data_IF_462551239421
#
_entry.id   IF_462551239421
#
_cell.length_a   1.000
_cell.length_b   1.000
_cell.length_c   1.000
_cell.angle_alpha   90.00
_cell.angle_beta   90.00
_cell.angle_gamma   90.00
#
_symmetry.space_group_name_H-M   'P 1'
#
loop_
_entity.id
_entity.type
_entity.pdbx_description
1 polymer ?
#
# COMPACT_ATOMS: atom_id res chain seq x y z
N UNK A 1 -20.31 6.43 -4.12
CA UNK A 1 -18.99 6.57 -4.49
C UNK A 1 -17.75 5.61 -3.57
N UNK A 2 -16.99 5.24 -4.63
CA UNK A 2 -15.69 4.63 -3.50
C UNK A 2 -15.00 5.22 -3.04
N UNK A 3 -14.33 5.06 -1.92
CA UNK A 3 -13.60 6.10 -0.87
C UNK A 3 -12.90 5.11 0.28
N UNK A 4 -11.75 5.84 0.32
CA UNK A 4 -10.70 5.46 1.60
C UNK A 4 -11.62 6.27 2.62
N UNK A 5 -12.23 5.02 3.81
CA UNK A 5 -12.78 5.77 4.93
C UNK A 5 -12.09 5.82 5.92
N UNK A 6 -11.11 5.24 6.36
CA UNK A 6 -10.09 5.43 7.76
C UNK A 6 -8.81 4.52 7.25
N UNK A 7 -7.97 4.91 7.69
CA UNK A 7 -6.64 4.67 7.94
C UNK A 7 -6.11 4.11 9.70
N UNK A 8 -5.84 2.72 9.80
CA UNK A 8 -5.00 2.72 10.95
C UNK A 8 -3.38 2.54 10.99
N UNK A 9 -2.71 2.73 11.79
CA UNK A 9 -1.11 2.66 10.87
C UNK A 9 -0.58 1.99 12.51
N UNK A 10 0.15 1.18 12.58
CA UNK A 10 0.78 0.81 13.50
C UNK A 10 2.90 0.34 13.41
N UNK A 11 3.68 1.16 14.15
CA UNK A 11 5.17 0.77 14.14
C UNK A 11 5.46 0.92 12.85
N UNK A 12 4.75 1.93 12.05
CA UNK A 12 5.16 2.69 10.19
C UNK A 12 5.98 3.97 10.49
N UNK A 13 7.47 4.05 10.19
CA UNK A 13 8.16 5.09 9.93
C UNK A 13 7.63 6.34 11.15
N UNK A 14 7.36 7.30 11.16
CA UNK A 14 7.35 8.50 12.05
C UNK A 14 6.01 7.69 13.37
N UNK A 15 5.03 7.03 12.95
CA UNK A 15 3.82 6.79 13.80
C UNK A 15 4.13 5.44 14.12
N UNK A 16 4.22 5.51 15.74
CA UNK A 16 3.97 4.26 16.71
C UNK A 16 2.73 3.76 16.95
N UNK A 17 1.40 4.65 16.70
CA UNK A 17 0.40 4.55 16.25
C UNK A 17 -0.59 5.59 15.52
N UNK A 18 -1.31 5.64 15.16
CA UNK A 18 -1.87 7.09 14.68
C UNK A 18 -3.21 6.05 13.68
N UNK A 19 -4.50 6.99 13.92
CA UNK A 19 -5.66 6.97 13.39
C UNK A 19 -6.54 7.89 12.76
N UNK A 20 -6.73 7.94 11.40
CA UNK A 20 -7.28 9.00 10.46
C UNK A 20 -8.28 8.25 9.84
N UNK A 21 -9.46 9.52 9.89
CA UNK A 21 -10.74 9.14 9.25
C UNK A 21 -10.70 10.09 8.21
N UNK A 22 -11.35 9.93 7.15
CA UNK A 22 -11.67 10.61 5.60
C UNK A 22 -12.70 11.03 5.21
N UNK A 23 -12.83 11.94 4.37
CA UNK A 23 -14.39 12.23 4.27
C UNK A 23 -14.44 11.87 2.67
N UNK A 24 -15.80 11.70 2.24
CA UNK A 24 -16.15 10.94 0.83
C UNK A 24 -15.47 11.47 -0.50
N UNK A 25 -14.48 13.23 -0.56
CA UNK A 25 -14.60 13.83 -1.66
C UNK A 25 -12.94 14.54 -0.89
N UNK A 26 -12.77 15.30 -0.56
CA UNK A 26 -11.65 16.12 -0.60
C UNK A 26 -11.62 15.95 1.20
N UNK A 27 -9.81 15.61 0.97
CA UNK A 27 -9.14 15.64 2.26
C UNK A 27 -7.72 16.48 2.10
N UNK A 28 -7.35 17.30 3.32
CA UNK A 28 -6.33 18.04 3.08
C UNK A 28 -5.85 18.19 4.36
N UNK A 29 -4.28 17.37 4.34
CA UNK A 29 -3.54 17.18 5.13
C UNK A 29 -2.83 18.35 5.69
N UNK A 30 -2.84 19.08 6.59
CA UNK A 30 -1.84 20.15 7.15
C UNK A 30 -1.49 20.05 8.70
N UNK A 31 -0.28 20.76 8.41
CA UNK A 31 0.63 20.21 9.34
C UNK A 31 1.99 21.14 8.91
N UNK A 32 2.73 21.17 10.16
CA UNK A 32 4.69 21.61 10.05
C UNK A 32 5.17 20.37 9.01
N UNK A 33 6.34 20.55 9.04
CA UNK A 33 7.23 19.76 8.03
C UNK A 33 7.74 18.73 8.97
N UNK A 34 8.04 17.84 8.18
CA UNK A 34 8.25 16.46 9.28
C UNK A 34 7.31 16.12 10.42
N UNK A 35 5.76 16.62 10.16
CA UNK A 35 4.42 16.19 10.99
C UNK A 35 4.13 14.35 11.20
N UNK A 36 4.65 13.65 9.80
CA UNK A 36 4.37 12.57 9.30
C UNK A 36 2.98 13.10 7.88
N UNK A 37 2.82 14.14 7.37
CA UNK A 37 1.66 13.97 6.33
C UNK A 37 2.22 13.02 5.27
N UNK A 38 3.86 12.73 4.81
CA UNK A 38 4.51 12.14 3.93
C UNK A 38 3.87 10.90 4.20
N UNK A 39 4.44 10.51 5.29
CA UNK A 39 4.44 9.11 6.14
C UNK A 39 2.61 8.03 5.92
N UNK A 40 1.70 9.45 5.86
CA UNK A 40 0.36 8.84 5.61
C UNK A 40 0.20 8.50 4.22
N UNK A 41 0.46 8.89 3.40
CA UNK A 41 0.25 8.82 2.21
C UNK A 41 1.09 7.73 1.66
N UNK A 42 2.38 7.78 2.28
CA UNK A 42 3.30 6.07 1.87
C UNK A 42 2.62 5.12 2.87
N UNK A 43 1.94 4.86 3.68
CA UNK A 43 1.01 4.12 4.27
C UNK A 43 -0.30 3.73 3.35
N UNK A 44 -0.93 4.71 2.72
CA UNK A 44 -1.98 4.01 1.85
C UNK A 44 -1.61 3.46 0.70
N UNK A 45 -0.37 4.15 0.08
CA UNK A 45 0.09 3.50 -0.72
C UNK A 45 0.79 2.25 -1.12
N UNK A 46 1.91 1.68 0.40
CA UNK A 46 2.36 0.88 0.84
C UNK A 46 0.90 -0.07 0.83
N UNK A 47 -0.16 -0.39 0.87
CA UNK A 47 -1.71 -1.40 1.41
C UNK A 47 -2.50 -0.97 -0.04
N UNK A 48 -2.27 0.10 -0.92
CA UNK A 48 -2.88 0.06 -1.90
C UNK A 48 -2.56 -0.46 -2.85
N UNK A 49 -1.07 -0.04 -2.67
CA UNK A 49 -0.03 -0.55 -4.18
C UNK A 49 1.11 -1.62 -4.10
N UNK A 50 1.05 -1.86 -3.02
CA UNK A 50 1.83 -3.03 -2.45
C UNK A 50 3.36 -2.40 -3.02
N UNK A 51 3.44 -1.18 -1.98
CA UNK A 51 4.86 -0.89 -2.92
C UNK A 51 5.66 -1.07 -2.34
N UNK A 52 5.87 -2.32 -1.27
CA UNK A 52 7.46 -2.84 -0.87
C UNK A 52 7.03 -4.59 -1.70
N UNK A 53 6.65 -4.78 -2.31
CA UNK A 53 6.60 -6.28 -2.39
C UNK A 53 7.43 -7.04 -2.65
N UNK A 54 8.01 -5.96 -4.00
CA UNK A 54 9.50 -6.71 -4.58
C UNK A 54 10.62 -6.08 -3.60
N UNK A 55 10.95 -5.58 -2.79
CA UNK A 55 12.09 -4.71 -2.76
C UNK A 55 12.80 -5.97 -1.37
N UNK A 56 13.77 -5.00 -1.51
CA UNK A 56 14.92 -6.03 -0.69
C UNK A 56 14.59 -5.88 1.14
N UNK A 57 14.91 -6.85 1.78
CA UNK A 57 13.89 -6.69 3.31
C UNK A 57 15.35 -5.60 3.60
N UNK A 58 16.60 -5.18 3.66
CA UNK A 58 17.12 -3.64 3.99
C UNK A 58 16.39 -2.50 3.86
N UNK A 59 14.91 -2.24 3.26
CA UNK A 59 14.05 -1.16 3.58
C UNK A 59 13.51 -1.34 4.67
N UNK A 60 13.44 -2.51 5.44
CA UNK A 60 12.34 -2.24 6.85
C UNK A 60 13.34 -1.47 7.80
N UNK A 61 14.78 -1.17 7.48
CA UNK A 61 15.33 -0.35 8.77
C UNK A 61 14.98 0.94 8.66
N UNK A 62 14.53 1.58 7.15
CA UNK A 62 13.48 2.97 6.89
C UNK A 62 12.26 2.72 7.44
N UNK A 63 11.47 1.31 7.32
CA UNK A 63 10.04 1.76 7.12
C UNK A 63 9.25 1.21 8.98
N UNK A 64 10.47 0.65 9.77
CA UNK A 64 10.20 0.42 11.59
C UNK A 64 10.25 1.68 11.98
N UNK A 65 9.03 1.65 12.94
CA UNK A 65 9.28 3.28 13.56
C UNK A 65 10.45 3.03 14.52
N UNK A 66 11.21 4.11 15.23
CA UNK A 66 12.18 4.08 15.59
C UNK A 66 11.96 3.84 17.59
N UNK A 67 11.26 4.31 17.73
CA UNK A 67 10.45 4.10 18.95
C UNK A 67 10.50 2.17 19.16
N UNK A 68 9.91 1.73 18.22
CA UNK A 68 9.86 0.38 18.50
C UNK A 68 11.08 -0.15 18.46
N UNK A 69 11.94 0.64 17.27
CA UNK A 69 13.55 -0.51 17.55
C UNK A 69 14.37 -0.20 18.74
N UNK A 70 13.84 1.14 19.46
CA UNK A 70 14.40 1.53 20.44
C UNK A 70 14.04 0.70 21.35
N UNK A 71 12.89 0.50 21.83
CA UNK A 71 12.25 -0.30 23.14
C UNK A 71 12.99 -1.86 22.50
N UNK A 72 12.87 -2.26 21.32
CA UNK A 72 13.71 -3.89 21.44
C UNK A 72 14.77 -3.79 22.09
N UNK A 73 15.72 -2.64 21.37
CA UNK A 73 16.93 -2.72 21.87
C UNK A 73 17.22 -2.54 23.24
N UNK A 74 16.27 -1.67 23.92
CA UNK A 74 16.27 -1.95 25.63
C UNK A 74 16.23 -3.42 26.06
N UNK A 75 14.92 -4.26 25.55
CA UNK A 75 14.64 -5.08 26.12
C UNK A 75 14.44 -6.26 24.88
N UNK A 76 15.68 -6.85 24.63
CA UNK A 76 15.69 -7.87 23.05
C UNK A 76 14.71 -9.16 23.67
N UNK A 77 14.20 -9.36 22.91
CA UNK A 77 13.13 -10.53 22.74
C UNK A 77 11.72 -10.86 21.76
N UNK A 78 11.54 -11.88 21.04
CA UNK A 78 10.79 -11.66 19.93
C UNK A 78 9.60 -11.09 20.03
N UNK A 79 8.93 -10.95 21.46
CA UNK A 79 8.04 -10.10 21.88
C UNK A 79 8.15 -8.95 21.59
N UNK A 80 9.40 -8.26 21.05
CA UNK A 80 9.80 -6.39 21.52
C UNK A 80 10.32 -6.51 20.05
N UNK A 81 10.44 -7.49 19.01
CA UNK A 81 10.91 -7.31 17.33
C UNK A 81 9.31 -6.07 17.04
N UNK A 82 10.33 -4.94 16.51
CA UNK A 82 9.33 -3.98 15.92
C UNK A 82 8.50 -4.87 14.71
N UNK A 83 7.52 -4.63 14.55
CA UNK A 83 6.56 -5.24 13.69
C UNK A 83 5.86 -3.60 12.72
N UNK A 84 5.36 -3.79 11.73
CA UNK A 84 4.53 -2.82 11.04
C UNK A 84 3.08 -3.66 10.53
N UNK A 85 1.84 -3.03 11.03
CA UNK A 85 0.66 -3.28 11.06
C UNK A 85 -0.21 -1.67 9.91
N UNK A 86 -0.38 -1.99 9.27
CA UNK A 86 -1.94 -1.02 8.73
C UNK A 86 -2.89 -1.37 8.09
N UNK A 87 -3.82 -0.82 8.23
CA UNK A 87 -5.02 -1.23 7.59
C UNK A 87 -5.66 0.00 6.55
N UNK A 88 -6.40 -0.43 5.89
CA UNK A 88 -7.41 0.75 5.45
C UNK A 88 -8.71 0.18 5.18
N UNK A 89 -9.86 0.96 6.19
CA UNK A 89 -11.15 0.78 5.62
C UNK A 89 -11.49 1.34 4.49
N UNK A 90 -12.33 0.60 3.64
CA UNK A 90 -12.97 1.24 2.45
C UNK A 90 -14.02 1.16 2.89
N UNK A 91 -14.81 2.14 1.94
CA UNK A 91 -16.16 2.62 1.71
C UNK A 91 -16.52 1.91 0.19
N UNK A 92 -17.28 0.98 -0.01
CA UNK A 92 -17.16 0.12 -0.97
C UNK A 92 -18.73 -0.06 -1.59
N UNK A 93 -19.46 -0.04 -2.61
CA UNK A 93 -20.70 0.02 -2.73
C UNK A 93 -20.95 -1.73 -2.71
N UNK A 94 -21.54 -2.44 -1.80
CA UNK A 94 -22.13 -3.80 -1.63
C UNK A 94 -22.20 -4.45 -2.67
N UNK A 95 -23.13 -3.93 -4.11
CA UNK A 95 -23.19 -4.32 -5.05
C UNK A 95 -22.67 -4.86 -5.82
N UNK A 96 -21.15 -3.44 -6.02
CA UNK A 96 -20.02 -3.99 -6.80
C UNK A 96 -19.26 -5.05 -7.12
N UNK A 97 -19.51 -6.00 -8.41
CA UNK A 97 -18.14 -7.20 -8.41
C UNK A 97 -16.96 -7.27 -7.39
N UNK A 98 -17.39 -8.25 -6.66
CA UNK A 98 -15.65 -8.52 -6.00
C UNK A 98 -15.75 -7.78 -4.36
N UNK A 99 -17.21 -6.96 -3.90
CA UNK A 99 -16.95 -6.27 -2.95
C UNK A 99 -17.25 -7.22 -1.86
N UNK A 100 -17.54 -8.18 -1.84
CA UNK A 100 -17.47 -9.05 -0.94
C UNK A 100 -16.29 -10.12 -0.32
N UNK A 101 -14.84 -9.87 -1.41
CA UNK A 101 -13.65 -10.09 -1.18
C UNK A 101 -13.49 -9.58 0.21
N UNK A 102 -13.33 -8.00 0.04
CA UNK A 102 -13.17 -7.30 1.35
C UNK A 102 -13.54 -7.05 2.58
N UNK A 103 -14.77 -7.48 2.52
CA UNK A 103 -15.89 -7.34 3.73
C UNK A 103 -15.09 -8.72 4.66
N UNK A 104 -15.24 -8.62 5.88
CA UNK A 104 -14.53 -9.10 7.11
C UNK A 104 -14.66 -8.41 8.53
N UNK A 105 -14.08 -9.45 9.11
CA UNK A 105 -13.78 -8.85 10.67
C UNK A 105 -12.88 -8.32 11.02
N UNK A 106 -12.52 -7.28 11.14
CA UNK A 106 -11.26 -6.12 11.68
C UNK A 106 -10.41 -7.35 13.27
N UNK A 107 -9.89 -7.88 13.50
CA UNK A 107 -8.62 -8.74 14.18
C UNK A 107 -7.84 -7.20 14.98
N UNK A 108 -8.66 -6.17 15.18
CA UNK A 108 -7.55 -5.11 16.36
C UNK A 108 -7.80 -5.93 17.63
N UNK A 109 -6.57 -5.04 18.45
CA UNK A 109 -7.06 -4.74 20.06
C UNK A 109 -8.28 -4.32 19.99
N UNK A 110 -9.21 -2.93 19.31
CA UNK A 110 -10.29 -3.06 19.64
C UNK A 110 -11.15 -3.73 19.17
N UNK A 111 -11.51 -5.28 20.25
CA UNK A 111 -12.39 -6.47 20.21
C UNK A 111 -13.62 -5.96 19.71
N UNK A 112 -14.26 -4.75 19.05
CA UNK A 112 -15.00 -4.24 18.17
C UNK A 112 -15.61 -5.86 17.05
N UNK A 113 -16.44 -6.57 16.86
CA UNK A 113 -16.95 -7.21 15.97
C UNK A 113 -17.89 -6.28 14.86
N UNK A 114 -16.68 -5.32 14.18
CA UNK A 114 -17.30 -4.89 13.08
C UNK A 114 -17.07 -4.83 11.93
N UNK A 115 -17.97 -5.65 11.07
CA UNK A 115 -17.69 -5.91 9.45
C UNK A 115 -17.62 -4.77 9.07
N UNK A 116 -16.30 -4.86 8.10
CA UNK A 116 -16.15 -3.61 7.32
C UNK A 116 -15.74 -4.27 6.18
N UNK A 117 -15.21 -3.69 5.14
CA UNK A 117 -14.35 -3.43 4.10
C UNK A 117 -13.11 -3.17 4.08
N UNK A 118 -12.07 -3.93 3.69
CA UNK A 118 -10.96 -3.02 3.84
C UNK A 118 -9.49 -3.99 3.23
N UNK A 119 -8.24 -3.12 3.73
CA UNK A 119 -7.38 -4.01 3.40
C UNK A 119 -6.17 -4.06 4.24
N UNK A 120 -5.62 -4.96 4.63
CA UNK A 120 -4.25 -4.91 5.65
C UNK A 120 -2.79 -5.39 5.06
N UNK A 121 -1.86 -4.91 5.63
CA UNK A 121 -0.61 -4.92 5.22
C UNK A 121 -0.01 -4.72 6.70
N UNK A 122 0.70 -6.19 6.55
CA UNK A 122 1.36 -6.45 7.86
C UNK A 122 2.68 -6.97 7.51
N UNK A 123 4.04 -6.37 8.69
CA UNK A 123 5.11 -7.19 8.12
C UNK A 123 5.49 -7.47 9.52
N UNK A 124 6.05 -8.67 9.79
CA UNK A 124 6.06 -9.19 11.05
C UNK A 124 7.73 -10.15 11.01
N UNK A 125 7.58 -10.65 12.28
CA UNK A 125 9.08 -11.45 11.95
C UNK A 125 7.71 -12.69 12.01
N UNK A 126 8.86 -13.99 11.46
CA UNK A 126 8.12 -14.88 11.22
C UNK A 126 9.23 -16.46 11.74
N UNK A 127 8.27 -16.43 12.84
CA UNK A 127 8.80 -17.14 13.94
C UNK A 127 9.68 -19.03 13.19
N UNK A 128 8.26 -19.33 12.27
CA UNK A 128 8.93 -20.72 11.73
C UNK A 128 10.29 -20.70 10.59
N UNK A 129 10.41 -19.44 10.02
CA UNK A 129 11.56 -18.83 9.43
C UNK A 129 12.71 -18.84 9.72
N UNK A 130 12.39 -17.90 10.71
CA UNK A 130 13.33 -17.65 11.77
C UNK A 130 14.03 -18.58 12.75
N UNK A 131 13.71 -19.98 13.08
CA UNK A 131 14.14 -20.81 13.68
C UNK A 131 15.93 -20.86 13.88
N UNK A 132 16.24 -20.29 15.55
CA UNK A 132 17.86 -20.50 15.54
C UNK A 132 18.26 -19.28 15.50
N UNK A 133 17.15 -18.20 15.22
CA UNK A 133 17.96 -17.12 15.63
C UNK A 133 17.69 -16.31 16.97
N UNK A 134 17.39 -17.05 17.84
CA UNK A 134 16.78 -16.35 19.20
C UNK A 134 18.09 -15.75 20.05
N UNK A 135 19.31 -16.23 19.84
CA UNK A 135 20.76 -15.92 20.73
C UNK A 135 20.64 -14.09 19.75
N UNK A 136 20.90 -14.42 18.54
CA UNK A 136 21.07 -13.22 17.17
C UNK A 136 20.11 -12.38 18.06
N UNK A 137 18.42 -12.48 18.33
CA UNK A 137 17.59 -10.85 18.71
C UNK A 137 18.35 -11.03 20.27
N UNK A 138 18.39 -11.79 21.00
CA UNK A 138 18.88 -12.03 22.84
C UNK A 138 20.07 -10.61 22.65
N UNK A 139 21.29 -10.40 21.20
CA UNK A 139 21.95 -9.64 21.18
C UNK A 139 21.60 -8.60 21.15
N UNK A 140 20.45 -8.18 20.64
CA UNK A 140 20.09 -6.58 20.39
C UNK A 140 19.94 -6.46 18.64
N UNK A 141 19.97 -7.65 18.18
CA UNK A 141 20.18 -7.61 16.76
C UNK A 141 18.27 -8.34 15.73
N UNK A 142 18.07 -7.16 14.61
CA UNK A 142 17.26 -7.35 14.33
C UNK A 142 17.33 -8.24 13.11
N UNK A 143 16.23 -9.74 12.90
CA UNK A 143 16.75 -10.30 11.97
C UNK A 143 15.43 -9.98 10.66
N UNK A 144 16.46 -9.05 9.67
CA UNK A 144 15.37 -8.23 8.54
C UNK A 144 14.92 -9.62 7.90
N UNK A 145 15.82 -10.45 7.34
CA UNK A 145 15.30 -11.90 6.18
C UNK A 145 13.93 -12.70 6.90
N UNK A 146 14.16 -12.57 8.04
CA UNK A 146 13.00 -13.22 8.55
C UNK A 146 11.96 -12.54 8.69
N UNK A 147 11.62 -11.29 7.79
CA UNK A 147 10.38 -10.76 8.58
C UNK A 147 9.66 -11.21 6.97
N UNK A 148 8.12 -11.55 7.35
CA UNK A 148 7.20 -11.81 6.25
C UNK A 148 6.21 -10.05 6.08
N UNK A 149 6.53 -9.91 4.57
CA UNK A 149 5.12 -8.66 4.25
C UNK A 149 4.02 -9.08 3.34
N UNK A 150 2.76 -9.33 4.30
CA UNK A 150 1.69 -9.41 3.63
C UNK A 150 0.32 -8.78 3.48
N UNK A 151 0.09 -9.14 2.12
CA UNK A 151 -1.41 -7.92 2.12
C UNK A 151 -2.78 -9.07 1.82
N UNK A 152 -3.61 -8.86 3.04
CA UNK A 152 -5.03 -9.23 3.31
C UNK A 152 -5.98 -8.30 3.06
N UNK A 153 -6.90 -8.91 2.41
CA UNK A 153 -7.97 -8.22 3.20
C UNK A 153 -8.76 -8.65 4.11
N UNK A 154 -10.01 -7.93 4.79
CA UNK A 154 -10.40 -8.16 5.79
C UNK A 154 -11.35 -9.20 5.98
N UNK A 155 -11.38 -10.12 4.33
CA UNK A 155 -11.79 -11.29 4.20
C UNK A 155 -10.93 -12.44 4.18
N UNK A 156 -9.75 -12.34 4.84
CA UNK A 156 -9.02 -12.80 4.73
C UNK A 156 -7.87 -13.18 3.53
N UNK A 157 -8.19 -12.74 2.67
CA UNK A 157 -8.45 -13.39 1.18
C UNK A 157 -6.45 -12.62 0.80
N UNK A 158 -5.34 -13.11 -0.08
CA UNK A 158 -4.49 -12.38 0.00
C UNK A 158 -5.03 -11.49 -1.37
N UNK A 159 -4.40 -9.71 -0.92
CA UNK A 159 -4.85 -9.35 -1.85
C UNK A 159 -4.28 -9.45 -3.47
N UNK A 160 -3.61 -9.74 -3.57
CA UNK A 160 -2.39 -10.04 -4.47
C UNK A 160 -3.21 -10.35 -5.95
N UNK A 161 -4.33 -11.18 -5.13
CA UNK A 161 -5.20 -11.99 -6.54
C UNK A 161 -6.19 -11.59 -6.73
N UNK A 162 -6.90 -9.98 -6.25
CA UNK A 162 -8.04 -9.74 -6.71
C UNK A 162 -7.98 -8.50 -7.17
N UNK A 163 -8.87 -8.05 -8.25
CA UNK A 163 -8.76 -6.68 -8.60
C UNK A 163 -9.28 -5.48 -7.79
N UNK A 164 -8.31 -4.41 -8.07
CA UNK A 164 -8.38 -3.22 -7.06
C UNK A 164 -9.75 -2.82 -6.84
N UNK A 165 -9.74 -2.67 -5.45
CA UNK A 165 -11.36 -1.85 -5.46
C UNK A 165 -11.11 -0.39 -5.40
N UNK A 166 -10.32 -0.04 -5.71
CA UNK A 166 -10.02 1.95 -5.90
C UNK A 166 -9.02 1.89 -7.12
N UNK A 167 -8.89 2.75 -7.86
CA UNK A 167 -7.92 3.08 -9.17
C UNK A 167 -7.11 4.50 -7.74
N UNK A 168 -6.13 3.95 -7.89
CA UNK A 168 -4.94 4.80 -7.03
C UNK A 168 -3.92 5.58 -7.57
N UNK A 169 -3.84 6.94 -7.46
CA UNK A 169 -2.68 7.56 -8.59
C UNK A 169 -1.70 8.86 -7.21
N UNK A 170 -0.94 8.41 -7.00
CA UNK A 170 -0.32 9.27 -6.45
C UNK A 170 0.54 10.61 -7.53
N UNK A 171 0.54 11.83 -7.25
CA UNK A 171 1.12 13.02 -7.56
C UNK A 171 2.19 13.27 -6.84
N UNK A 172 3.13 13.21 -7.50
CA UNK A 172 4.50 13.87 -6.42
C UNK A 172 4.92 15.23 -6.76
N UNK A 173 4.51 16.23 -6.52
CA UNK A 173 4.71 17.84 -7.22
C UNK A 173 6.33 18.10 -6.72
N UNK A 174 7.17 17.39 -5.79
CA UNK A 174 8.58 18.08 -5.45
C UNK A 174 9.72 17.90 -6.43
N UNK A 175 9.16 16.47 -7.59
CA UNK A 175 10.04 15.88 -8.42
C UNK A 175 10.19 16.93 -9.35
N UNK A 176 11.30 17.74 -9.98
CA UNK A 176 11.16 18.37 -10.70
C UNK A 176 10.67 17.47 -12.01
N UNK A 177 9.66 17.72 -12.39
CA UNK A 177 8.69 16.99 -13.58
C UNK A 177 9.37 16.91 -14.94
N UNK A 178 10.40 15.82 -15.19
CA UNK A 178 10.85 15.21 -16.01
C UNK A 178 9.53 14.77 -16.90
N UNK A 179 9.94 14.62 -17.76
CA UNK A 179 8.74 13.71 -19.18
C UNK A 179 8.21 12.70 -19.48
N UNK A 180 8.50 11.59 -18.03
CA UNK A 180 8.52 10.32 -17.47
C UNK A 180 7.31 10.48 -16.76
N UNK A 181 7.17 11.30 -16.16
CA UNK A 181 6.28 11.77 -14.62
C UNK A 181 4.52 12.26 -15.69
N UNK A 182 4.85 13.36 -16.46
CA UNK A 182 3.82 13.66 -17.36
C UNK A 182 3.23 12.83 -18.17
N UNK A 183 3.74 11.29 -18.67
CA UNK A 183 3.77 10.58 -19.91
C UNK A 183 3.25 9.56 -18.09
N UNK A 184 3.68 8.91 -17.45
CA UNK A 184 3.01 7.90 -16.52
C UNK A 184 1.73 9.20 -15.74
N UNK A 185 0.91 10.18 -15.97
CA UNK A 185 0.28 10.51 -15.30
C UNK A 185 -0.73 10.70 -16.11
N UNK A 186 -0.72 11.14 -17.34
CA UNK A 186 -1.58 10.93 -18.47
C UNK A 186 -1.82 9.50 -18.81
N UNK A 187 -1.27 8.19 -18.72
CA UNK A 187 -1.35 6.69 -18.83
C UNK A 187 -2.24 6.52 -17.54
N UNK A 188 -1.63 6.71 -16.24
CA UNK A 188 -2.08 6.17 -15.55
C UNK A 188 -4.31 7.35 -15.63
N UNK A 189 -4.32 8.58 -16.06
CA UNK A 189 -5.72 9.23 -15.64
C UNK A 189 -6.30 8.10 -16.99
N UNK A 190 -5.78 7.61 -17.98
CA UNK A 190 -6.53 7.34 -19.08
C UNK A 190 -6.77 6.00 -18.91
N UNK A 191 -6.41 5.18 -18.52
CA UNK A 191 -6.05 3.70 -17.47
C UNK A 191 -7.43 3.85 -16.73
N UNK A 192 -7.25 4.18 -15.66
CA UNK A 192 -8.26 4.73 -14.45
C UNK A 192 -9.63 5.26 -14.66
N UNK A 193 -9.89 5.96 -16.33
CA UNK A 193 -11.30 6.82 -16.63
C UNK A 193 -11.72 5.93 -17.52
N UNK A 194 -11.37 5.22 -18.27
CA UNK A 194 -11.90 4.50 -19.51
C UNK A 194 -11.35 2.66 -18.94
N UNK A 195 -12.93 2.09 -19.34
CA UNK A 195 -12.95 0.42 -19.19
C UNK A 195 -12.41 -0.16 -20.30
N UNK A 196 -11.83 -1.40 -19.95
CA UNK A 196 -11.29 -2.23 -20.94
C UNK A 196 -11.34 -2.40 -22.16
N UNK A 197 -12.59 -2.22 -22.71
CA UNK A 197 -13.44 -2.10 -24.18
C UNK A 197 -12.74 -0.83 -24.81
N UNK A 198 -13.08 -0.08 -24.24
CA UNK A 198 -12.54 1.83 -24.57
C UNK A 198 -11.29 1.83 -24.81
N UNK A 199 -10.28 1.15 -23.74
CA UNK A 199 -8.90 1.12 -23.73
C UNK A 199 -8.23 0.27 -25.02
N UNK A 200 -8.98 -1.09 -25.25
CA UNK A 200 -8.11 -1.60 -26.34
C UNK A 200 -9.07 -1.01 -28.00
N UNK A 201 -10.19 -0.19 -28.16
CA UNK A 201 -9.87 0.19 -29.08
C UNK A 201 -9.46 1.47 -29.36
N UNK A 202 -8.85 2.48 -28.37
CA UNK A 202 -8.37 3.30 -28.86
C UNK A 202 -6.79 2.86 -29.07
N UNK A 203 -6.27 1.65 -28.18
CA UNK A 203 -4.90 1.35 -28.94
C UNK A 203 -4.71 0.83 -30.04
N UNK A 204 -6.24 0.04 -30.78
CA UNK A 204 -5.89 -0.53 -32.25
C UNK A 204 -6.20 0.78 -32.87
N UNK A 205 -7.08 1.96 -32.87
CA UNK A 205 -6.84 3.14 -33.69
C UNK A 205 -5.64 3.79 -33.71
N UNK A 206 -5.03 3.85 -32.70
CA UNK A 206 -3.70 4.41 -32.28
C UNK A 206 -2.94 3.50 -33.10
N UNK A 207 -2.59 2.04 -33.67
CA UNK A 207 -1.92 1.59 -33.85
C UNK A 207 -2.39 1.57 -35.90
N UNK A 208 -3.35 1.35 -36.19
CA UNK A 208 -4.12 1.50 -37.41
C UNK A 208 -3.30 2.77 -37.73
N UNK A 209 -3.54 4.09 -37.19
CA UNK A 209 -3.25 5.10 -37.73
C UNK A 209 -1.47 5.36 -37.92
N UNK A 210 -0.67 5.03 -36.77
CA UNK A 210 0.52 4.85 -37.11
C UNK A 210 0.81 3.68 -38.13
N UNK A 211 0.34 2.62 -38.58
CA UNK A 211 0.50 2.22 -39.66
C UNK A 211 0.30 2.74 -41.15
N UNK A 212 -0.64 3.30 -41.04
CA UNK A 212 -0.97 3.81 -42.08
C UNK A 212 -0.08 5.30 -42.32
N UNK A 213 0.47 5.78 -41.63
CA UNK A 213 1.25 7.40 -41.35
C UNK A 213 2.56 6.70 -41.64
N UNK A 214 3.34 5.47 -41.67
CA UNK A 214 4.47 4.45 -41.59
C UNK A 214 4.33 4.30 -43.32
N UNK A 215 3.01 3.25 -43.69
CA UNK A 215 2.94 3.56 -44.95
C UNK A 215 3.20 4.87 -46.08
N UNK A 216 2.21 5.37 -45.57
CA UNK A 216 2.26 6.73 -45.74
C UNK A 216 3.89 7.46 -45.85
N UNK A 217 4.34 7.24 -45.24
CA UNK A 217 5.92 7.95 -45.74
C UNK A 217 6.85 6.78 -46.53
N UNK A 218 6.36 6.12 -46.88
CA UNK A 218 7.35 5.23 -47.14
C UNK A 218 8.87 4.63 -46.44
N UNK A 219 8.98 4.62 -45.86
CA UNK A 219 10.04 3.81 -44.62
C UNK A 219 9.61 2.34 -44.45
N UNK A 220 10.89 1.49 -44.23
CA UNK A 220 10.33 0.12 -44.28
C UNK A 220 10.35 -0.34 -42.73
#
# INVERSE_FOLDING_TARGET
>A
MNYIKSLHIEGFKKFTSLDVEFNEHMNILVGENEAGKSTILDAIKTVLNQQYRNADKSILRDLFNTQMVAAFKAEPSIRTLPRIYIEVELALDPQQKNASYFYGEIYGERKQQVEKFGIRFECKYDEELGTGMEQSIQEGKIPYEYYTLTWTTFANRPYQMIKRPLNFLAIDTTSSASAPSFNYFNRTLFTSRYDDATKAKAKNEFRDKLIEAFDNLGLP
#
